data_IF_936613275916
#
_entry.id   IF_936613275916
#
_cell.length_a   1.000
_cell.length_b   1.000
_cell.length_c   1.000
_cell.angle_alpha   90.00
_cell.angle_beta   90.00
_cell.angle_gamma   90.00
#
_symmetry.space_group_name_H-M   'P 1'
#
loop_
_entity.id
_entity.type
_entity.pdbx_description
1 polymer ?
#
# COMPACT_ATOMS: atom_id res chain seq x y z
N UNK A 1 -7.85 13.74 13.57
CA UNK A 1 -6.26 13.81 12.98
C UNK A 1 -6.57 13.13 11.30
N UNK A 2 -7.56 12.53 10.97
CA UNK A 2 -8.20 12.14 9.73
C UNK A 2 -8.74 13.66 8.57
N UNK A 3 -9.22 14.88 9.34
CA UNK A 3 -9.39 15.66 8.76
C UNK A 3 -8.26 16.80 7.85
N UNK A 4 -6.86 16.62 8.67
CA UNK A 4 -5.62 17.13 8.10
C UNK A 4 -5.33 16.57 6.90
N UNK A 5 -5.27 14.97 6.87
CA UNK A 5 -5.18 14.39 5.66
C UNK A 5 -6.01 15.01 4.60
N UNK A 6 -7.41 14.57 4.66
CA UNK A 6 -8.60 14.77 3.86
C UNK A 6 -8.01 16.48 2.89
N UNK A 7 -7.35 17.71 3.67
CA UNK A 7 -7.20 19.04 3.04
C UNK A 7 -5.96 18.68 1.93
N UNK A 8 -5.04 18.30 2.45
CA UNK A 8 -3.86 18.16 1.91
C UNK A 8 -4.23 17.26 -0.14
N UNK A 9 -5.32 16.74 0.39
CA UNK A 9 -5.76 15.91 -1.05
C UNK A 9 -6.85 16.26 -1.82
N UNK A 10 -6.99 17.77 -1.71
CA UNK A 10 -7.78 18.75 -2.39
C UNK A 10 -7.91 18.17 -3.55
N UNK A 11 -9.03 18.41 -4.17
CA UNK A 11 -9.59 17.70 -5.52
C UNK A 11 -9.53 18.57 -6.94
N UNK A 12 -8.93 18.12 -7.39
CA UNK A 12 -8.94 19.03 -8.97
C UNK A 12 -8.96 17.89 -10.40
N UNK A 13 -10.10 17.83 -10.43
CA UNK A 13 -10.76 16.81 -11.95
C UNK A 13 -9.78 17.42 -13.08
N UNK A 14 -9.36 16.90 -14.40
CA UNK A 14 -8.98 17.61 -15.59
C UNK A 14 -8.07 18.81 -15.64
N UNK A 15 -6.88 19.12 -14.96
CA UNK A 15 -6.53 20.50 -14.88
C UNK A 15 -5.05 20.04 -15.51
N UNK A 16 -3.76 20.58 -15.68
CA UNK A 16 -2.68 20.32 -15.53
C UNK A 16 -2.28 20.23 -14.64
N UNK A 17 -1.11 19.51 -13.65
CA UNK A 17 -0.81 19.08 -12.34
C UNK A 17 -0.94 20.29 -11.56
N UNK A 18 -1.46 20.17 -10.56
CA UNK A 18 -1.43 21.26 -9.55
C UNK A 18 -1.04 21.15 -8.26
N UNK A 19 -0.57 21.63 -7.16
CA UNK A 19 -0.16 21.45 -5.74
C UNK A 19 -1.49 21.93 -5.16
N UNK A 20 -1.78 20.58 -4.44
CA UNK A 20 -2.84 21.51 -3.51
C UNK A 20 -2.48 22.58 -2.33
N UNK A 21 -3.62 23.23 -1.75
CA UNK A 21 -2.78 24.26 -0.50
C UNK A 21 -1.99 24.11 0.46
N UNK A 22 -1.55 22.98 1.00
CA UNK A 22 -1.09 22.42 2.14
C UNK A 22 0.13 21.63 1.55
N UNK A 23 0.29 21.32 -0.14
CA UNK A 23 1.65 21.11 -0.39
C UNK A 23 2.04 22.25 -0.83
N UNK A 24 1.65 22.81 -1.44
CA UNK A 24 1.85 24.94 -1.09
C UNK A 24 2.67 25.13 0.01
N UNK A 25 2.13 25.39 1.21
CA UNK A 25 2.32 25.70 2.33
C UNK A 25 3.02 24.53 3.17
N UNK A 26 3.51 23.27 2.76
CA UNK A 26 4.51 22.61 2.66
C UNK A 26 5.98 22.52 2.29
N UNK A 27 5.42 22.90 0.96
CA UNK A 27 6.61 23.96 -0.46
C UNK A 27 7.06 25.13 0.42
N UNK A 28 6.56 25.73 0.58
CA UNK A 28 6.70 27.03 0.95
C UNK A 28 7.53 26.99 2.41
N UNK A 29 7.01 26.27 3.30
CA UNK A 29 8.19 25.79 4.35
C UNK A 29 9.29 25.40 4.12
N UNK A 30 9.78 23.82 3.80
CA UNK A 30 10.59 23.33 2.88
C UNK A 30 11.56 24.39 2.39
N UNK A 31 11.13 25.41 1.26
CA UNK A 31 12.28 26.27 1.22
C UNK A 31 12.72 26.85 1.96
N UNK A 32 11.92 27.70 2.71
CA UNK A 32 12.43 28.70 4.04
C UNK A 32 13.38 27.93 4.84
N UNK A 33 13.05 26.78 5.21
CA UNK A 33 14.02 25.73 6.15
C UNK A 33 15.20 25.46 5.38
N UNK A 34 15.38 24.99 4.07
CA UNK A 34 16.16 24.67 3.09
C UNK A 34 17.37 25.69 3.03
N UNK A 35 16.36 27.41 2.95
CA UNK A 35 17.61 28.93 2.79
C UNK A 35 18.14 28.87 3.95
N UNK A 36 17.92 28.05 4.87
CA UNK A 36 18.74 28.18 6.62
C UNK A 36 19.94 27.41 6.46
N UNK A 37 19.86 26.11 5.52
CA UNK A 37 20.99 25.59 5.73
C UNK A 37 22.01 25.32 4.22
N UNK A 38 21.65 26.01 3.24
CA UNK A 38 22.32 26.24 2.15
C UNK A 38 21.88 27.21 1.73
N UNK A 39 23.00 28.09 0.67
CA UNK A 39 23.10 29.14 0.16
C UNK A 39 22.53 29.07 -1.42
N UNK A 40 23.02 27.82 -1.77
CA UNK A 40 23.28 27.52 -3.31
C UNK A 40 22.55 25.78 -3.11
N UNK A 41 21.59 25.40 -5.00
CA UNK A 41 20.87 24.37 -4.54
C UNK A 41 21.12 24.00 -6.47
N UNK A 42 21.10 22.85 -6.53
CA UNK A 42 20.93 22.26 -7.78
C UNK A 42 19.01 21.63 -7.52
N UNK A 43 18.43 21.64 -8.60
CA UNK A 43 17.36 20.59 -8.72
C UNK A 43 17.41 19.38 -10.05
N UNK A 44 17.56 18.45 -9.03
CA UNK A 44 17.44 17.22 -10.42
C UNK A 44 15.90 16.85 -10.46
N UNK A 45 15.63 17.08 -11.90
CA UNK A 45 14.83 16.28 -12.57
C UNK A 45 13.66 17.25 -13.02
N UNK A 46 13.42 17.56 -14.26
CA UNK A 46 12.89 18.48 -15.38
C UNK A 46 11.44 18.19 -15.87
N UNK A 47 10.42 18.25 -14.48
CA UNK A 47 9.28 17.88 -15.09
C UNK A 47 7.88 18.91 -14.39
N UNK A 48 6.80 18.53 -14.26
CA UNK A 48 5.87 19.62 -14.47
C UNK A 48 5.80 19.95 -12.94
N UNK A 49 6.36 18.88 -11.81
CA UNK A 49 6.04 19.52 -10.30
C UNK A 49 7.31 20.56 -10.12
N UNK A 50 8.60 20.28 -10.74
CA UNK A 50 9.58 20.94 -10.95
C UNK A 50 8.98 22.61 -11.48
N UNK A 51 8.13 22.69 -12.05
CA UNK A 51 7.52 23.96 -12.85
C UNK A 51 6.89 24.80 -12.10
N UNK A 52 5.81 23.93 -11.45
CA UNK A 52 5.04 24.43 -10.28
C UNK A 52 5.79 24.91 -8.95
N UNK A 53 6.62 23.84 -8.66
CA UNK A 53 7.09 24.43 -7.33
C UNK A 53 8.00 25.63 -7.48
N UNK A 54 8.68 26.14 -8.79
CA UNK A 54 9.43 26.96 -9.04
C UNK A 54 8.54 28.05 -9.59
N UNK A 55 7.71 27.83 -9.62
CA UNK A 55 6.37 28.82 -9.34
C UNK A 55 5.58 29.82 -8.14
N UNK A 56 6.12 28.79 -7.00
CA UNK A 56 5.56 29.15 -5.58
C UNK A 56 6.67 29.74 -4.82
N UNK A 57 7.99 29.50 -5.24
CA UNK A 57 9.27 30.03 -4.86
C UNK A 57 9.72 31.53 -5.77
N UNK A 58 9.31 31.80 -6.44
CA UNK A 58 9.59 32.96 -7.42
C UNK A 58 10.19 34.17 -6.52
N UNK A 59 9.39 34.29 -5.25
CA UNK A 59 10.09 35.44 -4.75
C UNK A 59 11.20 35.38 -3.90
N UNK A 60 11.46 33.79 -3.47
CA UNK A 60 12.89 33.80 -2.58
C UNK A 60 13.85 33.79 -3.64
N UNK A 61 15.09 34.22 -2.61
CA UNK A 61 16.18 34.95 -3.29
C UNK A 61 17.51 33.96 -2.57
N UNK A 62 16.84 32.76 -1.48
CA UNK A 62 17.64 31.88 -1.32
C UNK A 62 16.94 30.60 -1.29
N UNK A 63 17.86 29.32 -1.28
CA UNK A 63 18.95 29.11 -2.18
C UNK A 63 19.12 29.36 -3.40
N UNK A 64 20.00 29.68 -3.59
CA UNK A 64 20.12 30.33 -5.14
C UNK A 64 19.83 29.54 -5.84
N UNK A 65 18.78 28.50 -6.87
CA UNK A 65 18.35 27.49 -8.21
C UNK A 65 20.39 28.05 -8.87
N UNK A 66 20.98 27.27 -9.19
CA UNK A 66 22.02 27.25 -10.25
C UNK A 66 21.64 26.43 -11.21
N UNK A 67 21.41 25.67 -11.62
CA UNK A 67 20.60 24.58 -12.29
C UNK A 67 19.78 23.37 -12.48
N UNK A 68 19.46 23.11 -13.20
CA UNK A 68 18.01 21.97 -13.14
C UNK A 68 18.63 20.99 -14.07
N UNK A 69 18.83 19.45 -12.95
CA UNK A 69 19.35 18.67 -14.24
C UNK A 69 18.55 17.78 -14.54
N UNK A 70 18.60 16.90 -15.65
CA UNK A 70 17.89 15.89 -15.78
C UNK A 70 18.46 15.28 -17.64
N UNK A 71 18.43 14.16 -17.31
CA UNK A 71 18.94 13.31 -18.34
C UNK A 71 17.89 13.05 -19.61
N UNK A 72 16.54 13.26 -19.20
CA UNK A 72 15.47 12.51 -19.86
C UNK A 72 14.52 13.86 -20.27
N UNK A 73 14.94 14.61 -20.37
CA UNK A 73 14.09 16.08 -21.46
C UNK A 73 14.66 16.54 -22.24
N UNK A 74 14.23 17.41 -23.06
CA UNK A 74 14.51 18.20 -24.18
C UNK A 74 14.24 19.74 -23.85
N UNK A 75 13.71 19.99 -22.69
CA UNK A 75 13.82 21.36 -22.03
C UNK A 75 15.02 22.37 -21.87
N UNK A 76 15.88 23.24 -22.63
CA UNK A 76 16.90 23.71 -22.03
C UNK A 76 16.87 25.12 -20.77
N UNK A 77 15.85 25.26 -20.73
CA UNK A 77 15.71 26.02 -19.76
C UNK A 77 13.62 25.81 -18.77
N UNK A 78 13.73 26.23 -17.68
CA UNK A 78 12.97 25.64 -16.74
C UNK A 78 12.42 27.15 -15.83
N UNK A 79 11.54 27.80 -15.88
CA UNK A 79 11.52 29.51 -15.52
C UNK A 79 13.04 30.50 -15.45
N UNK A 80 13.42 30.51 -16.33
CA UNK A 80 15.14 31.62 -16.79
C UNK A 80 16.28 30.32 -16.58
N UNK A 81 15.92 29.30 -15.56
CA UNK A 81 17.38 28.44 -15.00
C UNK A 81 17.63 27.44 -16.03
N UNK A 82 18.55 27.13 -16.52
CA UNK A 82 19.02 26.30 -17.55
C UNK A 82 19.36 25.13 -16.90
N UNK A 83 18.54 24.17 -17.90
CA UNK A 83 18.69 22.60 -17.72
C UNK A 83 19.98 21.83 -18.28
N UNK A 84 20.47 20.70 -17.77
CA UNK A 84 21.86 20.46 -17.95
C UNK A 84 21.39 18.88 -18.17
N UNK A 85 22.79 18.21 -18.47
CA UNK A 85 22.56 16.43 -18.74
C UNK A 85 23.88 16.56 -16.90
N UNK A 86 23.22 15.25 -16.71
CA UNK A 86 23.40 15.20 -14.89
C UNK A 86 25.12 14.75 -15.12
N UNK A 87 25.75 14.38 -15.90
CA UNK A 87 27.29 14.05 -16.12
C UNK A 87 28.21 15.70 -16.26
N UNK A 88 27.68 16.59 -16.36
CA UNK A 88 28.28 17.70 -16.58
C UNK A 88 28.18 18.36 -14.35
N UNK A 89 27.23 17.85 -13.61
CA UNK A 89 26.85 17.91 -12.52
C UNK A 89 28.84 18.31 -11.93
N UNK A 90 29.36 17.76 -11.70
CA UNK A 90 30.87 18.03 -11.31
C UNK A 90 31.66 19.08 -11.28
N UNK A 91 31.21 19.64 -12.42
CA UNK A 91 31.52 21.39 -12.39
C UNK A 91 30.96 22.49 -11.70
N UNK A 92 29.96 22.18 -11.31
CA UNK A 92 29.13 22.41 -11.18
C UNK A 92 29.19 23.31 -9.27
N UNK A 93 29.81 24.03 -8.47
CA UNK A 93 29.69 23.98 -7.09
C UNK A 93 27.75 24.76 -6.68
N UNK A 94 27.70 23.76 -5.82
CA UNK A 94 26.44 23.89 -5.18
C UNK A 94 26.39 23.46 -3.74
N UNK A 95 25.73 23.71 -2.69
CA UNK A 95 26.08 23.50 -1.66
C UNK A 95 24.70 22.20 -1.22
N UNK A 96 23.89 21.63 -2.11
CA UNK A 96 23.08 20.45 -2.16
C UNK A 96 22.36 20.36 -3.58
N UNK A 97 22.19 19.20 -3.54
CA UNK A 97 20.84 19.12 -4.63
C UNK A 97 19.43 18.57 -4.13
N UNK A 98 18.61 19.40 -4.41
CA UNK A 98 17.29 19.34 -4.07
C UNK A 98 16.68 17.68 -5.74
N UNK A 99 16.48 16.82 -4.80
CA UNK A 99 15.59 15.71 -5.56
C UNK A 99 13.80 16.38 -5.95
N UNK A 100 13.46 16.75 -7.48
CA UNK A 100 12.19 16.50 -7.43
C UNK A 100 11.21 16.35 -8.40
N UNK A 101 10.63 15.38 -7.96
CA UNK A 101 9.79 14.05 -8.85
C UNK A 101 8.18 14.56 -8.43
N UNK A 102 7.38 13.83 -9.93
CA UNK A 102 6.11 13.61 -9.77
C UNK A 102 6.09 12.10 -9.19
N UNK A 103 7.23 11.19 -9.39
CA UNK A 103 7.47 9.73 -9.06
C UNK A 103 8.52 10.00 -8.14
N UNK A 104 8.85 8.33 -7.92
CA UNK A 104 10.07 8.39 -6.77
C UNK A 104 11.22 9.15 -6.77
N UNK A 105 10.98 9.90 -5.67
CA UNK A 105 12.90 10.29 -5.62
C UNK A 105 13.57 9.72 -5.22
N UNK A 106 13.74 8.76 -4.73
CA UNK A 106 15.07 7.31 -4.45
C UNK A 106 14.95 6.67 -5.54
N UNK A 107 14.27 6.70 -6.52
CA UNK A 107 15.17 6.26 -8.25
C UNK A 107 15.84 7.59 -8.48
N UNK A 108 15.24 8.54 -8.65
CA UNK A 108 15.96 10.05 -8.94
C UNK A 108 17.22 10.15 -8.18
N UNK A 109 17.44 10.16 -6.88
CA UNK A 109 18.70 9.79 -5.70
C UNK A 109 19.53 8.40 -6.21
N UNK A 110 19.10 7.41 -6.83
CA UNK A 110 19.61 6.67 -6.81
C UNK A 110 20.46 6.60 -8.52
N UNK A 111 19.82 7.53 -9.37
CA UNK A 111 20.25 7.94 -10.59
C UNK A 111 21.28 8.87 -9.99
N UNK A 112 21.22 9.95 -9.44
CA UNK A 112 21.94 11.11 -9.34
C UNK A 112 23.14 10.85 -8.92
N UNK A 113 23.35 9.66 -7.96
CA UNK A 113 24.56 8.82 -6.88
C UNK A 113 25.37 8.25 -8.26
N UNK A 114 24.11 7.02 -8.64
CA UNK A 114 25.04 6.32 -9.54
C UNK A 114 25.62 7.47 -10.74
N UNK A 115 24.86 8.09 -11.61
CA UNK A 115 25.49 9.26 -12.68
C UNK A 115 26.73 10.17 -12.41
N UNK A 116 27.01 10.44 -11.21
CA UNK A 116 27.54 11.41 -10.27
C UNK A 116 28.73 10.55 -9.57
N UNK A 117 29.10 9.76 -9.23
CA UNK A 117 30.51 9.09 -8.63
C UNK A 117 31.05 10.30 -8.20
N UNK A 118 30.21 9.86 -6.52
CA UNK A 118 30.70 10.84 -5.18
C UNK A 118 30.66 12.40 -5.70
N UNK A 119 29.42 12.58 -5.56
CA UNK A 119 29.21 13.97 -5.06
C UNK A 119 29.05 14.49 -3.68
N UNK A 120 30.00 15.31 -2.98
CA UNK A 120 30.60 15.59 -1.74
C UNK A 120 29.20 16.26 -1.42
N UNK A 121 28.37 16.60 -1.90
CA UNK A 121 27.21 17.71 -1.39
C UNK A 121 25.70 16.37 -1.15
N UNK A 122 24.94 16.93 -0.15
CA UNK A 122 24.07 16.63 0.75
C UNK A 122 22.76 16.70 -0.80
N UNK A 123 22.11 15.28 -1.10
CA UNK A 123 21.27 14.89 -1.60
C UNK A 123 19.93 14.97 -0.96
N UNK A 124 19.09 15.81 -1.41
CA UNK A 124 17.84 15.96 -0.50
C UNK A 124 16.79 15.70 -1.44
N UNK A 125 15.74 14.78 -0.61
CA UNK A 125 14.36 14.45 -0.95
C UNK A 125 13.11 15.39 -0.65
N UNK A 126 12.53 15.92 -1.26
CA UNK A 126 11.78 17.07 -1.01
C UNK A 126 10.44 15.90 0.11
N UNK A 127 9.85 15.17 -0.57
CA UNK A 127 9.36 14.59 0.01
C UNK A 127 9.86 13.58 1.28
N UNK A 128 10.40 12.54 1.02
CA UNK A 128 10.91 11.39 2.11
C UNK A 128 11.90 12.23 3.10
N UNK A 129 12.77 13.24 2.87
CA UNK A 129 13.78 13.72 4.12
C UNK A 129 12.52 15.05 5.27
N UNK A 130 11.80 15.72 4.56
CA UNK A 130 11.24 16.59 5.01
C UNK A 130 9.94 16.88 5.51
N UNK A 131 8.49 15.85 5.00
CA UNK A 131 7.33 15.46 5.22
C UNK A 131 7.33 15.48 6.51
N UNK A 132 8.19 14.45 7.54
CA UNK A 132 7.83 13.74 8.87
C UNK A 132 8.59 14.99 10.14
N UNK A 133 9.53 15.28 9.50
CA UNK A 133 9.97 16.87 10.40
C UNK A 133 8.56 18.18 9.80
N UNK A 134 8.28 18.61 9.05
CA UNK A 134 7.38 19.36 9.24
C UNK A 134 5.65 18.71 9.69
N UNK A 135 5.11 17.69 9.71
CA UNK A 135 4.28 16.95 10.24
C UNK A 135 4.74 17.37 11.74
N UNK A 136 5.96 16.87 12.36
CA UNK A 136 6.06 17.04 13.60
C UNK A 136 6.11 18.38 14.35
N UNK A 137 6.32 19.38 13.37
CA UNK A 137 6.49 20.96 13.24
C UNK A 137 4.68 21.65 13.15
N UNK A 138 4.20 21.08 12.73
CA UNK A 138 2.64 21.46 13.05
C UNK A 138 1.88 19.86 13.70
N UNK A 139 2.18 19.25 14.23
CA UNK A 139 1.10 18.33 15.01
C UNK A 139 2.05 18.13 16.31
N UNK A 140 1.47 18.94 17.64
CA UNK A 140 1.93 18.58 18.80
C UNK A 140 2.26 16.84 19.36
N UNK A 141 1.78 16.07 18.39
CA UNK A 141 2.68 14.32 18.69
C UNK A 141 3.67 13.83 17.86
N UNK A 142 5.03 13.57 18.23
CA UNK A 142 5.77 12.90 17.55
C UNK A 142 5.12 11.72 16.90
N UNK A 143 5.21 12.17 15.82
CA UNK A 143 5.31 11.32 14.64
C UNK A 143 6.60 10.33 14.51
N UNK A 144 7.09 9.29 14.72
CA UNK A 144 8.46 8.41 14.75
C UNK A 144 7.83 7.39 12.76
N UNK A 145 8.75 7.92 11.79
CA UNK A 145 8.43 6.95 11.23
C UNK A 145 9.23 5.94 11.03
N UNK A 146 8.70 4.85 10.97
CA UNK A 146 8.90 3.72 10.80
C UNK A 146 9.44 2.84 9.47
N UNK A 147 10.27 2.39 9.72
CA UNK A 147 11.06 1.66 8.31
C UNK A 147 11.02 0.34 8.50
N UNK A 148 9.90 0.04 7.60
CA UNK A 148 9.98 -1.65 8.05
C UNK A 148 10.84 -2.25 7.66
N UNK A 149 11.49 -3.49 8.43
CA UNK A 149 12.68 -4.64 8.33
C UNK A 149 12.34 -5.61 7.82
N UNK A 150 10.73 -5.95 8.05
CA UNK A 150 10.17 -7.18 7.62
C UNK A 150 8.80 -7.25 7.18
N UNK A 151 8.35 -7.68 6.29
CA UNK A 151 7.10 -7.63 5.53
C UNK A 151 6.32 -9.01 5.52
N UNK A 152 4.88 -9.15 5.24
CA UNK A 152 4.04 -9.77 4.87
C UNK A 152 3.06 -9.93 4.08
N UNK A 153 2.58 -10.41 3.56
CA UNK A 153 1.34 -10.73 2.83
C UNK A 153 0.74 -11.95 2.74
N UNK A 154 -0.90 -11.58 3.32
CA UNK A 154 -1.71 -12.39 3.71
C UNK A 154 -2.56 -12.59 2.05
N UNK A 155 -2.21 -13.60 1.20
CA UNK A 155 -3.14 -13.61 0.27
C UNK A 155 -3.91 -14.54 0.40
N UNK A 156 -5.53 -14.04 -0.05
CA UNK A 156 -6.26 -14.67 0.46
C UNK A 156 -7.20 -14.40 -0.89
N UNK A 157 -8.69 -14.64 -0.72
CA UNK A 157 -10.07 -14.59 -0.79
C UNK A 157 -10.96 -13.99 -0.51
N UNK A 158 -12.03 -13.27 -0.96
CA UNK A 158 -13.12 -13.19 -0.66
C UNK A 158 -14.09 -13.68 0.39
N UNK A 159 -13.98 -13.06 1.41
CA UNK A 159 -14.86 -14.20 2.83
C UNK A 159 -13.90 -15.68 3.56
N UNK A 160 -12.51 -15.65 3.05
CA UNK A 160 -11.79 -16.49 3.33
C UNK A 160 -11.40 -16.42 4.92
N UNK A 161 -11.78 -15.23 5.59
CA UNK A 161 -11.18 -14.89 6.96
C UNK A 161 -9.89 -14.36 7.32
N UNK A 162 -9.92 -13.33 6.47
CA UNK A 162 -8.84 -12.88 6.38
C UNK A 162 -8.69 -10.95 7.24
N UNK A 163 -9.85 -10.95 7.62
CA UNK A 163 -10.34 -9.47 8.43
C UNK A 163 -10.00 -10.78 9.88
N UNK A 164 -10.69 -11.71 10.01
CA UNK A 164 -10.44 -12.50 11.42
C UNK A 164 -8.85 -12.44 11.50
N UNK A 165 -7.85 -13.14 10.78
CA UNK A 165 -6.56 -12.98 10.90
C UNK A 165 -5.99 -11.81 10.99
N UNK A 166 -5.97 -11.20 10.25
CA UNK A 166 -6.16 -9.47 10.25
C UNK A 166 -5.92 -8.80 11.83
N UNK A 167 -7.31 -9.06 12.64
CA UNK A 167 -7.53 -8.33 13.73
C UNK A 167 -6.55 -9.36 14.70
N UNK A 168 -6.39 -10.23 14.43
CA UNK A 168 -5.57 -11.50 15.49
C UNK A 168 -4.34 -10.57 16.15
N UNK A 169 -3.54 -10.54 14.52
CA UNK A 169 -2.31 -10.06 14.03
C UNK A 169 -2.31 -8.92 14.68
N UNK A 170 -3.20 -7.76 14.53
CA UNK A 170 -2.97 -6.46 15.10
C UNK A 170 -3.09 -6.53 16.62
N UNK A 171 -3.69 -7.22 17.06
CA UNK A 171 -3.88 -6.76 19.02
C UNK A 171 -2.82 -7.55 19.57
N UNK A 172 -1.68 -8.51 18.58
CA UNK A 172 -0.12 -8.31 18.83
C UNK A 172 0.86 -7.40 19.34
N UNK A 173 0.31 -6.48 18.78
CA UNK A 173 1.27 -5.07 18.51
C UNK A 173 2.75 -5.41 17.92
N UNK A 174 2.49 -7.05 17.43
CA UNK A 174 4.26 -7.55 16.99
C UNK A 174 3.73 -7.28 15.48
N UNK A 175 2.81 -7.19 14.80
CA UNK A 175 2.90 -7.89 13.36
C UNK A 175 2.00 -6.77 12.70
N UNK A 176 2.39 -5.68 12.42
CA UNK A 176 1.82 -4.80 12.16
C UNK A 176 0.23 -4.50 11.82
N UNK A 177 -0.18 -3.70 11.39
CA UNK A 177 -1.67 -3.39 10.95
C UNK A 177 -2.29 -4.02 9.33
N UNK A 178 -2.64 -5.23 8.91
CA UNK A 178 -2.73 -6.04 7.59
C UNK A 178 -3.75 -5.54 7.00
N UNK A 179 -4.23 -4.58 6.99
CA UNK A 179 -5.62 -4.45 6.06
C UNK A 179 -5.18 -4.36 4.44
N UNK A 180 -6.48 -4.44 3.42
CA UNK A 180 -6.17 -4.31 2.17
C UNK A 180 -5.94 -2.64 1.69
N UNK A 181 -4.43 -2.54 1.84
CA UNK A 181 -3.49 -0.80 2.04
C UNK A 181 -3.80 -0.50 0.53
N UNK A 182 -3.77 -1.77 -0.87
CA UNK A 182 -3.82 -1.07 -1.50
C UNK A 182 -5.50 -1.14 -2.76
N UNK A 183 -6.36 -1.71 -2.59
CA UNK A 183 -7.67 -1.78 -2.75
C UNK A 183 -8.07 -0.53 -3.20
N UNK A 184 -8.71 0.02 -2.25
CA UNK A 184 -9.46 1.69 -2.13
C UNK A 184 -8.58 2.81 -2.80
N UNK A 185 -7.27 2.72 -2.71
CA UNK A 185 -6.57 3.47 -2.92
C UNK A 185 -6.22 3.84 -5.00
N UNK A 186 -6.79 2.70 -5.41
CA UNK A 186 -6.23 2.86 -6.88
C UNK A 186 -6.45 4.09 -7.40
N UNK A 187 -8.10 4.65 -7.02
CA UNK A 187 -8.89 5.38 -7.51
C UNK A 187 -8.52 6.96 -7.42
N UNK A 188 -7.38 7.01 -5.99
CA UNK A 188 -7.06 8.21 -5.84
C UNK A 188 -5.36 8.39 -6.19
N UNK A 189 -5.14 7.41 -6.82
CA UNK A 189 -3.71 7.44 -7.89
C UNK A 189 -3.95 7.85 -9.13
N UNK A 190 -4.71 6.62 -9.89
CA UNK A 190 -5.21 6.64 -10.99
C UNK A 190 -5.58 8.52 -11.36
N UNK A 191 -6.42 8.97 -9.80
CA UNK A 191 -6.38 10.13 -10.38
C UNK A 191 -5.25 11.85 -9.90
N UNK A 192 -4.09 10.87 -10.09
CA UNK A 192 -2.75 11.88 -10.09
C UNK A 192 -2.61 12.69 -8.82
N UNK A 193 -3.21 12.66 -7.83
CA UNK A 193 -3.29 13.20 -6.50
C UNK A 193 -2.02 13.07 -4.95
N UNK A 194 -1.46 11.65 -5.34
CA UNK A 194 -0.26 11.09 -4.46
C UNK A 194 0.30 10.26 -5.11
N UNK A 195 1.88 10.20 -5.97
CA UNK A 195 2.88 9.20 -6.66
C UNK A 195 2.18 8.06 -5.85
N UNK A 196 2.10 6.76 -6.09
CA UNK A 196 2.08 5.77 -5.79
C UNK A 196 2.90 5.16 -4.66
N UNK A 197 4.23 5.18 -5.12
CA UNK A 197 5.52 5.32 -4.36
C UNK A 197 5.75 5.77 -2.97
N UNK A 198 4.95 6.88 -2.79
CA UNK A 198 4.76 7.65 -1.69
C UNK A 198 3.96 7.40 -0.82
N UNK A 199 2.95 6.95 -1.36
CA UNK A 199 1.75 6.07 -0.54
C UNK A 199 2.03 5.10 -0.09
N UNK A 200 2.78 3.83 -0.64
CA UNK A 200 3.17 2.40 -0.48
C UNK A 200 4.34 3.31 0.53
N UNK A 201 5.17 4.11 0.59
CA UNK A 201 5.97 4.60 1.79
C UNK A 201 5.49 5.46 3.04
N UNK A 202 4.38 5.58 3.28
CA UNK A 202 3.81 6.04 4.26
C UNK A 202 2.89 5.10 4.88
N UNK A 203 2.09 4.10 3.89
CA UNK A 203 1.57 3.26 4.47
C UNK A 203 2.23 2.16 5.36
N UNK A 204 3.46 1.78 4.88
CA UNK A 204 4.02 1.04 5.42
C UNK A 204 4.85 1.48 6.77
N UNK A 205 4.80 2.88 6.46
CA UNK A 205 5.46 3.60 7.66
C UNK A 205 4.32 4.03 8.74
N UNK A 206 3.28 3.90 8.83
CA UNK A 206 2.05 4.45 9.35
C UNK A 206 1.39 3.31 10.26
N UNK A 207 1.53 1.73 9.44
CA UNK A 207 1.21 0.24 10.05
C UNK A 207 2.41 -0.65 10.03
N UNK A 208 3.58 0.00 10.18
CA UNK A 208 4.16 -0.80 11.04
C UNK A 208 4.28 -0.81 12.29
N UNK A 209 4.69 -2.12 12.90
CA UNK A 209 4.62 -2.05 14.61
C UNK A 209 6.11 -1.83 14.68
N UNK A 210 6.18 -0.97 16.23
CA UNK A 210 7.79 -0.58 16.82
C UNK A 210 8.89 -1.91 16.19
N UNK A 211 8.47 -2.86 16.18
CA UNK A 211 9.55 -3.81 16.07
C UNK A 211 9.86 -3.88 14.65
N UNK A 212 9.09 -3.23 13.55
CA UNK A 212 9.62 -3.06 12.06
C UNK A 212 8.91 -3.35 11.11
N UNK A 213 7.70 -4.44 11.28
CA UNK A 213 7.14 -5.48 11.01
C UNK A 213 5.97 -4.67 10.27
N UNK A 214 5.72 -4.73 8.55
CA UNK A 214 4.86 -4.47 8.09
C UNK A 214 4.14 -5.43 7.84
N UNK A 215 2.46 -5.54 8.27
CA UNK A 215 1.77 -6.58 7.28
C UNK A 215 0.26 -5.52 5.97
N UNK A 216 0.24 -6.63 5.17
CA UNK A 216 -0.96 -6.05 4.33
C UNK A 216 -1.63 -7.60 3.83
N UNK A 217 -2.79 -7.62 3.27
CA UNK A 217 -3.46 -8.38 2.57
C UNK A 217 -3.94 -7.89 1.29
N UNK A 218 -3.74 -9.13 0.64
CA UNK A 218 -4.33 -9.06 -1.04
C UNK A 218 -5.60 -10.24 -1.43
N UNK A 219 -6.18 -9.49 -2.27
CA UNK A 219 -7.21 -10.44 -2.90
C UNK A 219 -6.26 -10.33 -3.64
N UNK A 220 -6.11 -11.68 -5.04
CA UNK A 220 -5.86 -11.63 -6.30
C UNK A 220 -6.06 -10.40 -7.26
N UNK A 221 -7.25 -9.99 -7.27
CA UNK A 221 -7.75 -8.83 -8.16
C UNK A 221 -6.50 -7.52 -8.21
N UNK A 222 -6.32 -7.39 -6.15
CA UNK A 222 -5.96 -6.59 -6.09
C UNK A 222 -4.11 -6.25 -6.59
N UNK A 223 -3.91 -7.91 -6.22
CA UNK A 223 -2.67 -7.85 -7.05
C UNK A 223 -2.34 -7.48 -8.58
N UNK A 224 -3.22 -7.78 -8.84
CA UNK A 224 -3.63 -7.93 -10.68
C UNK A 224 -3.42 -6.12 -10.78
N UNK A 225 -4.18 -5.32 -10.29
CA UNK A 225 -3.72 -4.23 -9.96
C UNK A 225 -3.05 -3.47 -9.74
N UNK A 226 -2.45 -3.69 -8.44
CA UNK A 226 -1.07 -3.38 -7.93
C UNK A 226 0.00 -3.61 -8.79
N UNK A 227 0.39 -4.72 -9.64
CA UNK A 227 1.49 -5.05 -10.19
C UNK A 227 0.86 -4.29 -11.36
N UNK A 228 0.02 -4.08 -12.47
CA UNK A 228 -0.31 -2.93 -13.78
C UNK A 228 0.05 -1.47 -13.31
N UNK A 229 -0.09 -1.55 -11.86
CA UNK A 229 0.34 0.29 -11.32
C UNK A 229 1.27 0.42 -10.73
N UNK A 230 1.92 -0.93 -10.50
CA UNK A 230 3.80 -0.34 -10.48
C UNK A 230 4.34 -0.36 -11.62
N UNK A 231 4.42 -1.48 -12.76
CA UNK A 231 4.74 -1.14 -13.91
C UNK A 231 4.64 0.20 -15.10
N UNK A 232 3.64 0.51 -14.64
CA UNK A 232 3.52 2.30 -15.38
C UNK A 232 4.86 3.19 -14.82
N UNK A 233 5.29 2.72 -13.96
CA UNK A 233 6.66 3.39 -13.03
C UNK A 233 7.54 2.75 -13.87
N UNK A 234 8.90 3.85 -14.51
CA UNK A 234 9.34 3.40 -15.07
C UNK A 234 11.14 2.21 -14.33
N UNK A 235 10.73 2.54 -12.90
CA UNK A 235 11.87 1.58 -12.21
C UNK A 235 11.17 -0.24 -12.31
N UNK A 236 9.92 0.02 -12.16
CA UNK A 236 9.29 -1.33 -11.72
C UNK A 236 8.68 -2.45 -13.03
N UNK A 237 9.09 -1.44 -14.28
CA UNK A 237 8.43 -1.85 -15.70
C UNK A 237 9.04 -3.32 -15.88
N UNK A 238 9.67 -3.82 -16.17
CA UNK A 238 10.46 -5.07 -15.96
C UNK A 238 10.82 -5.77 -14.97
N UNK A 239 10.06 -5.79 -13.57
CA UNK A 239 9.49 -6.46 -12.37
C UNK A 239 8.70 -7.10 -13.00
N UNK A 240 8.22 -8.78 -12.54
CA UNK A 240 7.05 -9.40 -12.53
C UNK A 240 7.07 -10.46 -11.17
N UNK A 241 6.20 -10.70 -10.49
CA UNK A 241 5.86 -11.80 -10.03
C UNK A 241 6.30 -11.28 -8.06
N UNK A 242 6.76 -12.67 -8.07
CA UNK A 242 7.85 -12.25 -6.78
C UNK A 242 9.22 -11.08 -6.53
N UNK A 243 9.94 -10.91 -7.57
CA UNK A 243 10.76 -10.11 -7.95
C UNK A 243 10.32 -8.46 -7.65
N UNK A 244 9.04 -8.03 -8.26
CA UNK A 244 8.16 -7.15 -7.86
C UNK A 244 8.11 -6.85 -6.59
N UNK A 245 7.58 -7.90 -5.65
CA UNK A 245 7.07 -7.75 -4.54
C UNK A 245 8.46 -7.72 -3.50
N UNK A 246 9.68 -8.36 -3.71
CA UNK A 246 10.31 -8.33 -2.69
C UNK A 246 11.44 -7.01 -2.76
N UNK A 247 11.11 -6.54 -4.07
CA UNK A 247 11.46 -4.82 -4.73
C UNK A 247 10.76 -3.63 -3.57
N UNK A 248 9.97 -4.33 -3.15
CA UNK A 248 8.94 -2.84 -2.80
C UNK A 248 8.84 -3.37 -0.90
N UNK A 249 8.66 -4.60 -1.07
CA UNK A 249 9.02 -5.27 0.74
C UNK A 249 10.29 -5.98 1.13
N UNK A 250 10.62 -5.39 2.09
CA UNK A 250 11.83 -6.01 2.48
C UNK A 250 11.67 -7.08 3.34
N UNK A 251 12.48 -8.72 3.46
CA UNK A 251 11.95 -9.49 3.57
C UNK A 251 10.91 -10.25 3.38
N UNK A 252 10.56 -10.04 2.54
CA UNK A 252 8.92 -10.34 1.90
C UNK A 252 8.55 -11.80 2.78
N UNK A 253 7.90 -12.30 3.38
CA UNK A 253 6.79 -13.70 3.67
C UNK A 253 5.99 -13.60 2.93
N UNK A 254 5.44 -14.87 2.86
CA UNK A 254 3.89 -15.13 2.01
C UNK A 254 2.84 -16.11 2.97
N UNK A 255 1.62 -15.39 3.60
CA UNK A 255 0.80 -16.33 3.98
C UNK A 255 -0.44 -16.22 3.36
N UNK A 256 -0.11 -17.82 2.82
CA UNK A 256 -1.79 -18.12 1.94
C UNK A 256 -2.65 -19.06 2.96
N UNK A 257 -3.75 -17.90 3.29
CA UNK A 257 -4.82 -18.33 3.90
C UNK A 257 -6.15 -18.62 2.95
N UNK A 258 -6.67 -19.90 3.13
CA UNK A 258 -7.68 -20.59 2.57
C UNK A 258 -9.08 -20.94 3.76
N UNK A 259 -9.75 -21.52 2.68
CA UNK A 259 -11.14 -21.84 3.75
C UNK A 259 -11.57 -23.03 2.84
N UNK A 260 -11.66 -24.22 3.90
CA UNK A 260 -12.12 -25.52 2.98
C UNK A 260 -13.30 -25.54 2.98
N UNK A 261 -14.31 -24.87 3.04
CA UNK A 261 -15.79 -25.02 3.03
C UNK A 261 -16.41 -23.83 2.24
N UNK A 262 -15.75 -24.23 0.41
CA UNK A 262 -15.96 -23.05 -0.34
C UNK A 262 -17.19 -22.74 -0.41
N UNK A 263 -18.57 -23.43 -0.22
CA UNK A 263 -20.00 -23.49 -0.61
C UNK A 263 -20.10 -22.17 0.64
N UNK A 264 -19.87 -22.37 1.59
CA UNK A 264 -20.35 -21.39 2.53
C UNK A 264 -19.53 -20.60 2.54
N UNK A 265 -18.06 -20.47 2.14
CA UNK A 265 -17.60 -18.95 1.45
C UNK A 265 -18.16 -18.35 0.65
N UNK A 266 -18.90 -18.87 -0.71
CA UNK A 266 -19.71 -18.77 -1.80
C UNK A 266 -21.11 -17.87 -1.36
N UNK A 267 -21.53 -18.42 0.01
CA UNK A 267 -22.49 -17.90 0.42
C UNK A 267 -22.28 -16.95 1.23
N UNK A 268 -21.40 -16.80 2.42
CA UNK A 268 -21.11 -15.48 2.87
C UNK A 268 -20.93 -14.89 1.91
N UNK A 269 -19.72 -14.96 0.59
CA UNK A 269 -19.88 -13.63 -0.20
C UNK A 269 -21.04 -12.87 -1.02
N UNK A 270 -21.49 -13.88 -1.30
CA UNK A 270 -23.53 -13.46 -2.06
C UNK A 270 -23.69 -12.87 -1.28
N UNK A 271 -24.08 -13.07 0.31
CA UNK A 271 -24.70 -12.12 1.29
C UNK A 271 -24.14 -10.78 1.17
N UNK A 272 -22.51 -10.47 1.29
CA UNK A 272 -21.90 -9.48 1.65
C UNK A 272 -21.95 -8.38 0.23
N UNK A 273 -21.71 -9.00 -0.90
CA UNK A 273 -21.96 -8.19 -2.12
C UNK A 273 -23.24 -7.67 -2.28
N UNK A 274 -24.73 -8.31 -1.69
CA UNK A 274 -25.74 -7.41 -1.45
C UNK A 274 -25.87 -6.69 -0.48
N UNK A 275 -25.83 -7.12 0.42
CA UNK A 275 -25.48 -5.95 1.86
C UNK A 275 -24.71 -4.98 2.08
N UNK A 276 -23.88 -5.07 1.12
CA UNK A 276 -22.39 -4.23 1.39
C UNK A 276 -21.50 -4.55 3.03
N UNK A 277 -22.16 -5.36 3.47
CA UNK A 277 -21.65 -5.56 4.98
C UNK A 277 -20.47 -6.89 4.66
N UNK A 278 -19.00 -6.26 4.90
CA UNK A 278 -18.60 -6.93 4.99
C UNK A 278 -17.41 -7.71 6.36
N UNK A 279 -17.44 -6.88 7.22
CA UNK A 279 -17.20 -7.08 8.68
C UNK A 279 -18.40 -6.68 9.61
N UNK A 280 -18.24 -7.27 10.60
CA UNK A 280 -19.14 -6.48 12.06
C UNK A 280 -18.48 -6.79 13.60
N UNK A 281 -18.90 -5.61 13.85
CA UNK A 281 -17.87 -5.03 15.05
C UNK A 281 -19.17 -5.06 16.42
N UNK A 282 -18.36 -5.83 17.65
CA UNK A 282 -19.52 -5.47 18.27
C UNK A 282 -21.18 -6.18 18.56
N UNK A 283 -22.07 -5.22 19.65
CA UNK A 283 -22.99 -5.95 19.76
C UNK A 283 -24.46 -4.86 18.85
N UNK A 284 -23.80 -4.78 17.73
CA UNK A 284 -24.69 -3.81 16.81
C UNK A 284 -25.50 -5.01 16.28
N UNK A 285 -26.74 -4.92 16.24
CA UNK A 285 -27.95 -5.72 15.06
C UNK A 285 -26.83 -5.55 13.67
N UNK A 286 -26.91 -6.25 12.92
CA UNK A 286 -26.89 -6.35 11.49
C UNK A 286 -27.79 -5.55 10.81
N UNK A 287 -27.49 -4.04 11.01
CA UNK A 287 -28.48 -3.56 10.04
C UNK A 287 -28.35 -4.01 8.88
N UNK A 288 -28.72 -4.68 7.75
CA UNK A 288 -28.57 -5.19 6.29
C UNK A 288 -29.63 -4.03 5.83
N UNK A 289 -28.41 -3.09 5.03
CA UNK A 289 -29.44 -1.92 3.89
C UNK A 289 -30.58 -2.78 3.33
N UNK A 290 -30.49 -4.08 2.98
CA UNK A 290 -31.30 -4.47 2.18
C UNK A 290 -31.25 -6.26 2.72
N UNK A 291 -32.55 -7.21 3.12
CA UNK A 291 -32.39 -8.52 3.30
C UNK A 291 -31.96 -8.85 1.75
N UNK A 292 -30.56 -9.96 2.36
CA UNK A 292 -30.16 -10.64 1.22
C UNK A 292 -31.02 -11.61 0.56
N UNK A 293 -30.61 -11.52 -0.22
CA UNK A 293 -31.70 -12.92 -1.11
C UNK A 293 -31.03 -13.98 -1.46
N UNK A 294 -31.75 -15.42 -1.58
CA UNK A 294 -30.99 -16.82 -1.92
C UNK A 294 -30.80 -16.46 -3.78
N UNK A 295 -29.70 -16.65 -4.46
CA UNK A 295 -29.82 -17.03 -5.86
C UNK A 295 -28.67 -18.02 -6.07
N UNK A 296 -28.92 -19.49 -6.44
CA UNK A 296 -28.19 -20.40 -7.42
C UNK A 296 -27.17 -19.61 -8.07
N UNK A 297 -27.74 -19.23 -9.15
CA UNK A 297 -26.58 -18.26 -10.12
C UNK A 297 -25.47 -17.64 -9.45
N UNK A 298 -25.67 -16.33 -8.16
CA UNK A 298 -25.39 -15.69 -8.06
C UNK A 298 -23.92 -16.50 -7.07
N UNK A 299 -24.69 -17.29 -6.06
CA UNK A 299 -23.92 -18.18 -5.37
C UNK A 299 -22.66 -19.10 -6.49
N UNK A 300 -23.27 -19.36 -6.98
CA UNK A 300 -21.74 -20.46 -7.88
C UNK A 300 -21.29 -19.47 -8.49
N UNK A 301 -21.65 -18.40 -9.58
CA UNK A 301 -20.62 -16.66 -9.61
C UNK A 301 -19.91 -17.00 -8.42
N UNK A 302 -19.79 -16.86 -7.47
CA UNK A 302 -18.86 -16.75 -6.16
C UNK A 302 -18.16 -17.37 -5.80
N UNK A 303 -18.77 -18.97 -6.16
CA UNK A 303 -17.67 -20.13 -5.66
C UNK A 303 -16.66 -20.37 -6.81
N UNK A 304 -16.57 -19.90 -8.55
CA UNK A 304 -16.46 -19.84 -9.55
C UNK A 304 -14.82 -19.07 -9.44
N UNK A 305 -15.62 -18.31 -9.12
CA UNK A 305 -14.17 -16.82 -8.49
C UNK A 305 -13.57 -16.81 -7.52
N UNK A 306 -13.94 -17.84 -6.46
CA UNK A 306 -12.99 -17.77 -5.30
C UNK A 306 -12.22 -18.67 -5.67
N UNK A 307 -12.45 -20.43 -6.33
CA UNK A 307 -11.86 -21.22 -7.01
C UNK A 307 -10.62 -20.69 -7.92
N UNK A 308 -11.07 -19.86 -8.72
CA UNK A 308 -10.22 -19.30 -9.67
C UNK A 308 -9.57 -18.55 -9.29
N UNK A 309 -9.97 -17.66 -8.35
CA UNK A 309 -8.39 -16.99 -7.40
C UNK A 309 -7.57 -17.48 -6.59
N UNK A 310 -8.19 -18.72 -6.06
CA UNK A 310 -7.23 -19.29 -5.32
C UNK A 310 -5.91 -19.92 -6.37
N UNK A 311 -7.01 -20.77 -7.74
CA UNK A 311 -5.92 -21.27 -8.44
C UNK A 311 -4.76 -20.69 -8.90
N UNK A 312 -5.05 -18.68 -9.08
CA UNK A 312 -4.01 -18.12 -9.58
C UNK A 312 -3.31 -17.65 -8.56
N UNK A 313 -3.64 -17.60 -6.86
CA UNK A 313 -2.21 -17.29 -5.75
C UNK A 313 -1.96 -19.07 -6.02
N UNK A 314 -1.76 -20.10 -6.15
CA UNK A 314 -1.44 -21.60 -6.32
C UNK A 314 -0.17 -21.25 -7.43
N UNK A 315 -1.13 -20.88 -8.57
CA UNK A 315 0.20 -20.81 -9.75
C UNK A 315 1.12 -19.56 -9.19
N UNK A 316 0.56 -18.47 -8.68
CA UNK A 316 2.04 -17.62 -8.36
C UNK A 316 2.89 -18.37 -7.63
N UNK A 317 2.76 -18.87 -6.24
CA UNK A 317 3.46 -19.50 -5.64
C UNK A 317 4.13 -20.62 -6.16
N UNK A 318 3.70 -21.32 -6.78
CA UNK A 318 4.28 -21.94 -8.39
C UNK A 318 5.28 -21.77 -9.09
N UNK A 319 4.99 -20.87 -9.61
CA UNK A 319 5.70 -20.07 -10.87
C UNK A 319 6.89 -19.25 -10.21
N UNK A 320 7.04 -19.06 -8.92
CA UNK A 320 7.76 -17.89 -8.53
C UNK A 320 8.76 -18.92 -7.68
N UNK A 321 8.36 -20.64 -7.48
CA UNK A 321 9.07 -21.14 -6.42
C UNK A 321 9.06 -20.79 -4.98
N UNK A 322 7.52 -20.66 -4.50
CA UNK A 322 7.67 -20.04 -3.37
C UNK A 322 6.84 -21.12 -2.01
N UNK A 323 7.31 -21.00 -1.07
CA UNK A 323 6.49 -21.88 -0.10
C UNK A 323 5.73 -21.03 1.26
N UNK A 324 4.45 -20.46 0.68
CA UNK A 324 3.67 -19.46 1.98
C UNK A 324 3.39 -20.62 3.05
N UNK A 325 3.18 -19.96 4.30
CA UNK A 325 2.64 -20.50 5.12
C UNK A 325 1.00 -20.55 5.37
N UNK A 326 0.78 -21.78 5.02
CA UNK A 326 -0.70 -21.83 4.60
C UNK A 326 -1.77 -21.88 5.84
N UNK A 327 -2.61 -20.73 5.69
CA UNK A 327 -3.60 -20.85 7.22
C UNK A 327 -5.07 -21.51 6.63
N UNK A 328 -5.36 -22.47 7.37
CA UNK A 328 -6.87 -22.97 6.68
C UNK A 328 -7.94 -22.18 8.09
N UNK A 329 -8.97 -21.73 7.27
CA UNK A 329 -9.89 -20.31 8.02
C UNK A 329 -10.44 -21.74 9.44
N UNK A 330 -10.97 -22.73 9.51
CA UNK A 330 -11.27 -23.28 10.22
C UNK A 330 -10.44 -23.61 11.50
N UNK A 331 -9.04 -24.81 11.25
CA UNK A 331 -8.09 -24.44 11.70
C UNK A 331 -7.75 -23.22 12.59
N UNK A 332 -7.57 -21.94 12.06
CA UNK A 332 -7.58 -21.31 12.80
C UNK A 332 -8.87 -20.69 13.74
N UNK A 333 -9.86 -20.76 13.58
CA UNK A 333 -10.79 -20.86 14.39
C UNK A 333 -10.94 -21.78 15.40
N UNK A 334 -10.50 -23.02 15.52
CA UNK A 334 -9.90 -23.79 16.45
C UNK A 334 -8.83 -23.38 17.19
N UNK A 335 -7.80 -22.91 16.74
CA UNK A 335 -6.87 -22.40 17.42
C UNK A 335 -5.74 -21.11 17.24
N UNK A 336 -6.90 -20.28 17.63
CA UNK A 336 -5.67 -18.80 17.52
C UNK A 336 -4.87 -18.45 17.38
N UNK A 337 -3.95 -19.06 19.01
CA UNK A 337 -2.97 -18.69 19.31
C UNK A 337 -1.91 -19.64 18.33
N UNK A 338 -2.14 -20.53 18.44
CA UNK A 338 -1.01 -21.32 17.83
C UNK A 338 -1.07 -20.91 16.28
N UNK A 339 -2.08 -20.35 15.53
CA UNK A 339 -1.84 -19.92 14.05
C UNK A 339 -1.36 -18.59 13.83
N UNK A 340 -1.41 -18.14 15.21
CA UNK A 340 -0.79 -16.12 15.52
C UNK A 340 0.93 -16.51 15.99
N UNK A 341 1.09 -17.71 17.09
CA UNK A 341 2.56 -18.17 16.93
C UNK A 341 3.27 -18.60 15.36
N UNK A 342 2.30 -19.46 14.82
CA UNK A 342 2.94 -19.69 14.06
C UNK A 342 3.14 -18.40 12.22
N UNK A 343 2.56 -17.83 12.73
CA UNK A 343 2.76 -16.39 11.97
C UNK A 343 3.86 -15.81 12.35
N UNK A 344 4.24 -15.12 13.83
CA UNK A 344 5.40 -14.71 14.20
C UNK A 344 6.85 -15.30 14.56
N UNK A 345 6.47 -16.56 14.03
CA UNK A 345 7.70 -17.36 13.75
C UNK A 345 8.31 -17.42 12.66
N UNK A 346 7.35 -17.19 11.64
CA UNK A 346 7.73 -17.13 10.01
C UNK A 346 8.50 -15.83 9.99
N UNK A 347 7.58 -14.87 10.80
CA UNK A 347 8.19 -13.22 10.56
C UNK A 347 9.61 -13.19 11.33
N UNK A 348 9.87 -14.10 12.24
CA UNK A 348 11.08 -13.95 13.27
C UNK A 348 10.75 -13.21 14.11
N UNK A 349 9.58 -12.82 14.75
CA UNK A 349 9.48 -12.39 15.78
C UNK A 349 9.48 -12.68 17.56
N UNK A 350 10.67 -11.98 17.99
CA UNK A 350 10.25 -12.93 19.77
C UNK A 350 8.95 -12.71 19.78
N UNK A 351 8.50 -13.42 20.37
CA UNK A 351 7.39 -14.40 20.88
C UNK A 351 7.25 -14.00 22.31
N UNK A 352 6.70 -12.67 23.13
CA UNK A 352 6.30 -13.04 24.77
C UNK A 352 5.58 -14.07 25.41
N UNK A 353 6.45 -14.74 26.14
CA UNK A 353 5.94 -15.94 27.17
C UNK A 353 4.47 -15.78 27.77
N UNK A 354 4.37 -14.23 28.05
CA UNK A 354 2.35 -14.17 28.40
C UNK A 354 1.89 -13.94 27.45
N UNK A 355 1.99 -14.03 25.85
CA UNK A 355 1.44 -13.62 24.62
C UNK A 355 0.27 -14.44 24.97
N UNK A 356 -1.09 -13.83 25.05
CA UNK A 356 -2.37 -14.09 24.61
C UNK A 356 -3.12 -13.51 23.83
N UNK A 357 -3.87 -14.69 22.75
CA UNK A 357 -4.83 -14.30 21.78
C UNK A 357 -5.99 -14.65 22.04
N UNK A 358 -7.05 -13.62 22.54
CA UNK A 358 -8.19 -14.05 22.80
C UNK A 358 -8.89 -13.81 21.47
N UNK A 359 -10.10 -14.29 21.14
CA UNK A 359 -11.02 -14.22 20.00
C UNK A 359 -11.23 -12.76 19.95
N UNK A 360 -11.44 -12.36 19.00
CA UNK A 360 -11.83 -10.53 18.50
C UNK A 360 -12.84 -10.58 18.94
N UNK A 361 -13.28 -9.39 19.25
CA UNK A 361 -15.09 -8.79 19.37
C UNK A 361 -15.53 -8.67 17.94
N UNK A 362 -15.08 -9.77 17.21
CA UNK A 362 -16.25 -9.85 15.61
C UNK A 362 -17.13 -10.49 15.47
N UNK A 363 -18.04 -10.97 14.93
CA UNK A 363 -19.05 -11.92 15.25
C UNK A 363 -18.94 -12.88 13.62
N UNK A 364 -19.02 -13.81 14.00
CA UNK A 364 -18.91 -15.01 12.73
C UNK A 364 -20.22 -14.54 12.06
N UNK A 365 -20.35 -14.37 10.81
CA UNK A 365 -21.14 -13.62 10.03
C UNK A 365 -22.58 -14.79 9.25
N UNK A 366 -22.13 -16.23 10.05
CA UNK A 366 -23.33 -17.74 9.84
C UNK A 366 -23.65 -17.55 10.74
N UNK A 367 -25.17 -17.78 10.24
CA UNK A 367 -26.38 -17.43 10.58
C UNK A 367 -27.48 -18.56 10.26
N UNK A 368 -28.58 -18.96 10.78
CA UNK A 368 -29.51 -19.64 10.24
C UNK A 368 -29.37 -19.53 9.07
N UNK A 369 -29.89 -18.73 8.27
CA UNK A 369 -30.00 -17.66 7.03
C UNK A 369 -28.64 -18.45 5.73
N UNK A 370 -27.65 -18.91 6.53
CA UNK A 370 -26.37 -19.12 5.85
C UNK A 370 -26.63 -20.97 5.32
N UNK A 371 -27.46 -21.46 7.02
CA UNK A 371 -27.55 -22.89 6.70
C UNK A 371 -28.44 -23.59 6.15
N UNK A 372 -29.68 -22.20 5.41
CA UNK A 372 -30.73 -22.89 4.68
C UNK A 372 -30.13 -22.65 3.03
N UNK A 373 -29.54 -21.56 2.98
CA UNK A 373 -29.00 -21.51 1.49
C UNK A 373 -28.06 -22.25 1.27
N UNK A 374 -27.00 -22.81 2.24
CA UNK A 374 -26.63 -24.27 1.64
C UNK A 374 -27.43 -25.92 1.35
N UNK A 375 -28.28 -26.08 2.10
CA UNK A 375 -29.37 -26.78 1.81
C UNK A 375 -29.56 -26.44 0.34
N UNK A 376 -30.33 -25.43 0.29
CA UNK A 376 -30.80 -24.79 -0.96
C UNK A 376 -30.14 -25.16 -2.12
N UNK A 377 -28.69 -25.13 -2.30
CA UNK A 377 -27.43 -24.64 -2.97
C UNK A 377 -27.40 -25.88 -3.15
N UNK A 378 -26.87 -26.79 -2.79
CA UNK A 378 -26.77 -28.18 -2.91
C UNK A 378 -27.81 -29.36 -3.57
N UNK A 379 -29.37 -28.49 -3.02
CA UNK A 379 -30.46 -29.48 -3.77
C UNK A 379 -30.28 -28.50 -5.26
N UNK A 380 -30.27 -27.60 -5.59
CA UNK A 380 -29.88 -27.53 -7.16
C UNK A 380 -28.56 -27.30 -7.97
N UNK A 381 -27.75 -27.90 -7.05
CA UNK A 381 -26.45 -28.33 -7.78
C UNK A 381 -26.74 -29.59 -8.46
N UNK A 382 -27.52 -30.74 -7.32
CA UNK A 382 -27.88 -31.59 -7.87
C UNK A 382 -28.65 -31.57 -9.22
N UNK A 383 -30.13 -30.91 -8.89
CA UNK A 383 -31.00 -30.47 -9.95
C UNK A 383 -30.00 -30.15 -11.37
N UNK A 384 -28.86 -29.56 -11.52
CA UNK A 384 -28.34 -29.04 -12.54
C UNK A 384 -26.99 -29.77 -13.41
N UNK A 385 -26.90 -30.70 -12.34
CA UNK A 385 -25.89 -31.90 -12.94
C UNK A 385 -24.34 -31.12 -12.29
N UNK A 386 -24.40 -30.40 -11.81
CA UNK A 386 -22.81 -29.52 -11.20
C UNK A 386 -22.19 -30.59 -10.40
N UNK A 387 -21.28 -30.30 -10.54
CA UNK A 387 -20.01 -31.29 -9.54
C UNK A 387 -19.67 -30.51 -8.23
N UNK A 388 -20.04 -31.01 -7.20
CA UNK A 388 -19.52 -29.88 -5.94
C UNK A 388 -18.20 -30.99 -5.67
N UNK A 389 -17.39 -29.86 -5.58
CA UNK A 389 -16.47 -30.58 -5.27
C UNK A 389 -16.05 -29.54 -3.59
N UNK A 390 -16.23 -30.94 -2.67
CA UNK A 390 -16.23 -30.61 -1.57
C UNK A 390 -14.77 -30.25 -1.08
#
# INVERSE_FOLDING_TARGET
>A
MFGLLKSFFGVSSNKEFSFTDEQKLFLKWFWKDLSRKYSSVVIYGANQHTVEMLSLIKNSSKPKITFICDNNTKKRQINGISVIKINNLKSIKSDAIIVSSETSEEYLVKKAEISSDKLEVPVIKIYNDYLSTWFSTFNKRKYRPIIPEKSYIICCTPRSGSNLLRLLLRETELAGNPKEHFGSMFKVVENGNIPYVEYLRKIKSFTSTPNKVFGTKMHWFIYEKFERFMKRTSYYKNLKGDDLLREIFPNLKYIFLTRKDKIKQAISYWKAKQTRVWVSFGNEELAYKKEPVYSFKGINECLKKIELDEEKWLAFFKDNNLSPLTIIYEDLCENFEGAIKEVLKLLEVSIPKNLKVSKPKSRILSDDLSKEWLIKFVEDCNKHNLKINS
#
